data_IF_431190000801
#
_entry.id   IF_431190000801
#
_cell.length_a   1.000
_cell.length_b   1.000
_cell.length_c   1.000
_cell.angle_alpha   90.00
_cell.angle_beta   90.00
_cell.angle_gamma   90.00
#
_symmetry.space_group_name_H-M   'P 1'
#
loop_
_entity.id
_entity.type
_entity.pdbx_description
1 polymer ?
#
# COMPACT_ATOMS: atom_id res chain seq x y z
N UNK A 1 14.05 -18.45 6.24
CA UNK A 1 13.46 -18.51 7.37
C UNK A 1 12.65 -17.19 8.25
N UNK A 2 13.02 -16.09 8.17
CA UNK A 2 12.37 -15.26 7.58
C UNK A 2 10.54 -15.33 6.96
N UNK A 3 10.45 -15.39 6.31
CA UNK A 3 9.22 -15.91 5.66
C UNK A 3 8.29 -16.84 6.56
N UNK A 4 8.49 -17.90 7.03
CA UNK A 4 7.51 -18.78 7.71
C UNK A 4 7.35 -18.32 9.29
N UNK A 5 8.32 -16.97 9.52
CA UNK A 5 8.17 -16.52 10.77
C UNK A 5 6.90 -15.69 10.78
N UNK A 6 7.45 -14.90 9.60
CA UNK A 6 6.66 -13.38 9.48
C UNK A 6 4.86 -14.41 9.29
N UNK A 7 4.87 -15.28 8.68
CA UNK A 7 3.36 -15.92 8.60
C UNK A 7 3.26 -16.39 10.25
N UNK A 8 4.03 -16.83 10.79
CA UNK A 8 3.86 -17.28 12.21
C UNK A 8 3.36 -16.68 13.61
N UNK A 9 3.57 -15.03 13.00
CA UNK A 9 3.68 -13.70 13.50
C UNK A 9 2.01 -12.96 13.58
N UNK A 10 1.72 -13.16 12.27
CA UNK A 10 0.96 -12.55 11.39
C UNK A 10 -0.62 -12.45 11.97
N UNK A 11 -1.24 -14.20 11.89
CA UNK A 11 -2.30 -14.08 12.23
C UNK A 11 -2.34 -15.12 13.58
N UNK A 12 -1.18 -15.33 14.04
CA UNK A 12 -1.43 -16.48 15.56
C UNK A 12 -0.99 -15.90 16.97
N UNK A 13 -0.16 -14.46 16.37
CA UNK A 13 0.44 -13.54 17.96
C UNK A 13 -0.24 -12.18 18.12
N UNK A 14 -0.48 -11.77 16.47
CA UNK A 14 -0.98 -10.36 16.55
C UNK A 14 -2.48 -10.17 16.81
N UNK A 15 -3.09 -9.64 17.74
CA UNK A 15 -4.43 -9.91 17.86
C UNK A 15 -5.44 -9.66 16.75
N UNK A 16 -4.83 -8.91 15.15
CA UNK A 16 -5.65 -8.86 14.08
C UNK A 16 -7.04 -8.44 14.12
N UNK A 17 -6.73 -7.21 15.52
CA UNK A 17 -7.59 -6.07 15.70
C UNK A 17 -7.51 -5.15 14.60
N UNK A 18 -6.50 -4.82 13.87
CA UNK A 18 -6.09 -3.85 12.85
C UNK A 18 -6.18 -2.58 13.52
N UNK A 19 -6.12 -2.04 14.53
CA UNK A 19 -6.37 -1.28 15.31
C UNK A 19 -5.50 0.17 14.96
N UNK A 20 -4.68 0.14 14.20
CA UNK A 20 -3.87 1.39 14.02
C UNK A 20 -3.01 2.57 15.08
N UNK A 21 -2.85 1.28 16.61
CA UNK A 21 -2.58 2.05 17.69
C UNK A 21 -0.55 2.65 17.68
N UNK A 22 -0.83 1.54 16.80
CA UNK A 22 1.15 1.09 16.76
C UNK A 22 1.47 2.19 15.21
N UNK A 23 0.60 2.95 14.96
CA UNK A 23 1.25 4.15 13.72
C UNK A 23 1.37 3.02 12.79
N UNK A 24 0.48 2.05 12.92
CA UNK A 24 0.35 0.95 11.67
C UNK A 24 -0.91 0.70 11.01
N UNK A 25 -1.33 0.61 9.62
CA UNK A 25 -2.53 0.66 9.31
C UNK A 25 -3.25 -0.66 9.36
N UNK A 26 -2.52 -1.79 9.60
CA UNK A 26 -3.05 -3.21 9.98
C UNK A 26 -1.83 -3.95 10.90
N UNK A 27 -2.55 -5.57 11.58
CA UNK A 27 -1.67 -5.99 12.47
C UNK A 27 -0.61 -6.66 11.50
N UNK A 28 -0.73 -6.77 10.02
CA UNK A 28 0.65 -7.50 8.97
C UNK A 28 1.25 -6.77 9.41
N UNK A 29 1.41 -5.18 9.29
CA UNK A 29 2.63 -4.05 8.92
C UNK A 29 3.03 -4.00 10.20
N UNK A 30 2.32 -4.02 11.24
CA UNK A 30 2.85 -4.16 12.45
C UNK A 30 3.94 -5.47 12.71
N UNK A 31 3.58 -6.75 12.28
CA UNK A 31 3.77 -7.96 12.55
C UNK A 31 5.53 -7.74 11.42
N UNK A 32 5.39 -7.33 10.16
CA UNK A 32 6.33 -7.11 9.35
C UNK A 32 7.28 -6.19 10.06
N UNK A 33 7.29 -5.32 10.70
CA UNK A 33 7.78 -4.25 11.48
C UNK A 33 8.75 -4.85 12.24
N UNK A 34 7.88 -5.67 12.79
CA UNK A 34 8.56 -6.31 14.56
C UNK A 34 9.67 -7.15 13.96
N UNK A 35 9.29 -7.96 12.79
CA UNK A 35 10.23 -8.80 12.77
C UNK A 35 11.26 -8.60 11.78
N UNK A 36 11.34 -7.29 11.70
CA UNK A 36 12.56 -6.40 10.93
C UNK A 36 13.46 -5.32 11.79
N UNK A 37 12.68 -5.42 12.94
CA UNK A 37 13.52 -4.55 14.11
C UNK A 37 13.30 -3.33 14.11
N UNK A 38 12.47 -2.90 12.64
CA UNK A 38 11.82 -1.50 12.43
C UNK A 38 10.49 -0.78 13.73
N UNK A 39 10.29 -1.77 14.48
CA UNK A 39 9.19 -1.33 15.55
C UNK A 39 8.98 -2.26 16.83
N UNK A 40 9.77 -2.46 18.19
CA UNK A 40 9.29 -2.61 18.63
C UNK A 40 8.11 -3.60 19.11
N UNK A 41 7.77 -4.76 19.23
CA UNK A 41 6.51 -5.27 19.68
C UNK A 41 5.88 -4.69 20.77
N UNK A 42 6.32 -3.82 21.66
CA UNK A 42 5.82 -3.08 22.91
C UNK A 42 5.35 -2.09 21.89
N UNK A 43 5.60 -1.62 21.11
CA UNK A 43 5.10 -0.57 20.67
C UNK A 43 3.38 -0.81 20.51
N UNK A 44 2.53 -2.15 20.23
CA UNK A 44 1.83 -2.57 19.91
C UNK A 44 0.87 -2.25 21.40
N UNK A 45 -0.18 -1.40 21.90
CA UNK A 45 -0.62 -1.07 22.97
C UNK A 45 -1.64 -2.06 23.73
N UNK A 46 -2.51 -3.07 22.84
CA UNK A 46 -3.20 -3.84 22.72
C UNK A 46 -2.44 -5.55 22.41
N UNK A 47 -1.17 -5.50 22.69
CA UNK A 47 -0.34 -6.78 22.47
C UNK A 47 -0.58 -7.37 23.66
N UNK A 48 -1.04 -8.77 23.88
CA UNK A 48 -1.28 -9.32 24.97
C UNK A 48 0.53 -9.35 25.80
N UNK A 49 0.96 -9.51 27.38
CA UNK A 49 2.36 -10.00 27.46
C UNK A 49 2.49 -11.40 27.46
N UNK A 50 1.65 -12.01 27.63
CA UNK A 50 2.13 -13.35 27.11
C UNK A 50 2.52 -13.67 25.39
N UNK A 51 2.23 -13.00 24.62
CA UNK A 51 2.33 -12.58 23.23
C UNK A 51 3.18 -12.15 22.87
N UNK A 52 4.13 -11.08 23.68
CA UNK A 52 4.65 -10.23 23.53
C UNK A 52 6.28 -11.40 23.68
N UNK A 53 6.07 -12.04 24.98
CA UNK A 53 7.29 -12.67 25.27
C UNK A 53 7.45 -13.80 24.23
N UNK A 54 6.40 -14.19 23.59
CA UNK A 54 6.07 -14.96 22.44
C UNK A 54 6.89 -14.27 21.32
N UNK A 55 6.61 -13.09 20.70
CA UNK A 55 7.41 -12.72 19.63
C UNK A 55 8.71 -12.17 20.26
N UNK A 56 9.71 -11.53 21.27
CA UNK A 56 10.45 -11.59 21.30
C UNK A 56 11.52 -12.70 20.97
N UNK A 57 11.05 -13.57 21.67
CA UNK A 57 11.97 -15.20 21.31
C UNK A 57 11.89 -15.56 19.88
N UNK A 58 10.74 -15.16 19.13
CA UNK A 58 10.60 -15.86 17.34
C UNK A 58 11.85 -14.52 16.78
N UNK A 59 11.48 -13.30 17.47
CA UNK A 59 12.40 -12.33 16.57
C UNK A 59 13.52 -12.82 17.03
N UNK A 60 14.33 -12.97 18.20
CA UNK A 60 16.17 -13.20 18.85
C UNK A 60 16.51 -13.92 18.06
N UNK A 61 15.81 -15.25 17.47
CA UNK A 61 16.22 -16.64 16.47
C UNK A 61 16.55 -16.15 15.37
N UNK A 62 16.22 -14.86 14.59
CA UNK A 62 16.18 -14.78 13.14
C UNK A 62 17.49 -14.30 12.54
N UNK A 63 18.64 -14.92 12.14
CA UNK A 63 19.60 -14.69 10.98
C UNK A 63 18.74 -14.99 9.39
N UNK A 64 19.35 -13.50 9.01
CA UNK A 64 18.90 -13.19 7.36
C UNK A 64 19.78 -13.63 6.89
N UNK A 65 19.80 -14.35 5.47
CA UNK A 65 20.48 -14.72 4.47
C UNK A 65 19.90 -14.77 3.21
N UNK A 66 20.37 -14.46 1.98
CA UNK A 66 20.00 -14.68 0.56
C UNK A 66 19.87 -16.31 0.12
N UNK A 67 19.09 -16.98 -0.09
CA UNK A 67 19.04 -18.51 -1.16
C UNK A 67 19.35 -18.00 -2.72
N UNK A 68 20.18 -18.77 -2.84
CA UNK A 68 20.91 -18.77 -4.68
C UNK A 68 19.30 -18.81 -5.44
N UNK A 69 19.41 -18.09 -6.48
CA UNK A 69 18.03 -18.23 -7.74
C UNK A 69 18.42 -17.08 -8.69
N UNK A 70 17.74 -17.09 -9.58
CA UNK A 70 17.64 -16.18 -10.73
C UNK A 70 18.05 -14.16 -9.84
N UNK A 71 18.76 -13.17 -10.65
CA UNK A 71 19.29 -12.13 -9.84
C UNK A 71 18.19 -11.60 -10.04
N UNK A 72 17.76 -10.28 -8.94
CA UNK A 72 16.37 -9.45 -9.47
C UNK A 72 16.52 -8.44 -10.56
N UNK A 73 15.62 -8.44 -11.36
CA UNK A 73 15.62 -7.31 -12.78
C UNK A 73 16.10 -8.21 -13.91
N UNK A 74 16.29 -9.61 -13.52
CA UNK A 74 16.82 -11.07 -14.47
C UNK A 74 15.72 -11.79 -15.22
N UNK A 75 15.48 -11.70 -16.32
CA UNK A 75 14.32 -12.25 -16.78
C UNK A 75 14.86 -13.67 -17.82
N UNK A 76 14.77 -14.44 -17.00
CA UNK A 76 15.52 -15.91 -18.01
C UNK A 76 14.37 -16.21 -19.01
N UNK A 77 14.53 -16.79 -19.94
CA UNK A 77 13.69 -17.05 -21.09
C UNK A 77 14.04 -18.70 -21.37
N UNK A 78 12.72 -19.64 -21.24
CA UNK A 78 13.60 -21.09 -21.70
C UNK A 78 12.59 -21.98 -22.41
N UNK A 79 12.74 -22.16 -23.51
CA UNK A 79 11.53 -23.36 -24.30
C UNK A 79 10.98 -23.84 -23.64
N UNK A 80 9.36 -24.18 -23.44
CA UNK A 80 8.96 -25.37 -23.00
C UNK A 80 8.75 -26.89 -24.27
N UNK A 81 8.85 -27.75 -23.73
CA UNK A 81 8.39 -28.69 -24.19
C UNK A 81 7.46 -28.76 -25.29
N UNK A 82 6.55 -27.83 -25.43
CA UNK A 82 5.54 -27.68 -26.69
C UNK A 82 5.83 -26.99 -27.41
N UNK A 83 5.89 -27.38 -28.15
CA UNK A 83 6.72 -26.70 -30.01
C UNK A 83 6.16 -25.30 -29.99
N UNK A 84 6.86 -24.47 -30.24
CA UNK A 84 6.82 -22.90 -30.57
C UNK A 84 6.03 -22.35 -29.35
N UNK A 85 6.49 -22.73 -27.89
CA UNK A 85 5.72 -22.08 -26.82
C UNK A 85 6.47 -21.57 -25.78
N UNK A 86 6.85 -20.53 -24.79
CA UNK A 86 8.08 -20.10 -24.00
C UNK A 86 7.18 -20.06 -22.54
N UNK A 87 8.44 -20.44 -21.31
CA UNK A 87 8.52 -20.33 -20.24
C UNK A 87 9.18 -18.94 -19.59
N UNK A 88 9.27 -18.35 -18.76
CA UNK A 88 9.69 -17.22 -18.34
C UNK A 88 10.05 -17.25 -16.81
N UNK A 89 10.62 -16.80 -16.47
CA UNK A 89 10.88 -16.88 -15.02
C UNK A 89 11.55 -15.45 -14.87
N UNK A 90 11.08 -14.52 -14.19
CA UNK A 90 11.80 -13.48 -13.85
C UNK A 90 11.25 -12.87 -12.18
N UNK A 91 12.43 -11.89 -11.67
CA UNK A 91 12.34 -11.54 -10.31
C UNK A 91 11.83 -10.03 -10.65
N UNK A 92 10.65 -9.44 -10.87
CA UNK A 92 9.98 -8.45 -10.47
C UNK A 92 10.53 -7.03 -9.92
N UNK A 93 11.42 -7.05 -8.83
CA UNK A 93 12.13 -6.36 -8.13
C UNK A 93 13.03 -6.96 -6.89
N UNK A 94 13.67 -6.21 -6.22
CA UNK A 94 14.47 -6.46 -5.30
C UNK A 94 13.52 -5.67 -3.82
N UNK A 95 13.84 -6.62 -2.88
CA UNK A 95 13.35 -6.12 -1.35
C UNK A 95 13.59 -4.80 -1.42
N UNK A 96 12.68 -3.93 -0.53
CA UNK A 96 13.25 -2.59 -0.45
C UNK A 96 14.72 -2.43 0.91
N UNK A 97 14.09 -2.89 1.36
CA UNK A 97 14.99 -3.29 2.77
C UNK A 97 14.99 -4.74 3.12
N UNK A 98 16.47 -4.95 3.85
CA UNK A 98 16.97 -6.34 4.57
C UNK A 98 15.62 -6.58 5.36
N UNK A 99 15.28 -8.00 4.51
CA UNK A 99 14.10 -8.99 5.11
C UNK A 99 12.73 -9.25 4.72
N UNK A 100 12.20 -7.98 3.86
CA UNK A 100 11.14 -8.38 3.81
C UNK A 100 10.70 -8.40 2.65
N UNK A 101 9.44 -9.34 2.41
CA UNK A 101 9.38 -9.54 1.07
C UNK A 101 8.89 -8.64 0.25
N UNK A 102 8.47 -9.27 -0.91
CA UNK A 102 8.05 -7.56 -2.54
C UNK A 102 6.71 -7.49 -2.13
N UNK A 103 5.75 -8.13 -2.19
CA UNK A 103 4.35 -8.15 -2.24
C UNK A 103 3.96 -8.65 -0.32
N UNK A 104 2.56 -7.58 0.03
CA UNK A 104 1.92 -7.83 1.24
C UNK A 104 1.43 -9.25 0.18
N UNK A 105 0.83 -10.16 1.00
CA UNK A 105 0.42 -11.26 -0.07
C UNK A 105 -1.52 -11.06 0.20
N UNK A 106 -1.84 -10.20 0.98
CA UNK A 106 -3.26 -10.17 1.06
C UNK A 106 -3.55 -8.85 0.17
N UNK A 107 -2.89 -8.08 0.19
CA UNK A 107 -3.05 -6.54 -1.41
C UNK A 107 -2.53 -7.66 -1.85
N UNK A 108 -1.90 -8.07 -2.42
CA UNK A 108 -1.24 -9.14 -3.74
C UNK A 108 -2.81 -9.54 -3.71
N UNK A 109 -3.12 -10.60 -3.42
CA UNK A 109 -4.53 -11.12 -4.08
C UNK A 109 -5.45 -10.95 -3.98
N UNK A 110 -5.82 -9.45 -3.08
CA UNK A 110 -6.80 -8.37 -3.50
C UNK A 110 -6.51 -7.73 -5.03
N UNK A 111 -5.34 -7.02 -4.87
CA UNK A 111 -5.39 -6.74 -6.38
C UNK A 111 -4.73 -7.71 -7.59
N UNK A 112 -4.63 -8.97 -7.54
CA UNK A 112 -4.75 -10.01 -8.85
C UNK A 112 -5.72 -9.83 -9.47
N UNK A 113 -7.37 -9.54 -8.51
CA UNK A 113 -8.42 -10.01 -9.34
C UNK A 113 -8.77 -8.34 -9.52
N UNK A 114 -8.24 -7.82 -9.62
CA UNK A 114 -8.57 -6.10 -10.57
C UNK A 114 -7.94 -6.14 -11.65
N UNK A 115 -7.12 -7.29 -12.16
CA UNK A 115 -6.20 -7.15 -13.25
C UNK A 115 -7.50 -8.00 -14.32
N UNK A 116 -7.78 -7.41 -14.79
CA UNK A 116 -9.01 -7.53 -16.07
C UNK A 116 -8.48 -8.61 -17.24
N UNK A 117 -7.40 -8.56 -17.77
CA UNK A 117 -6.54 -9.00 -18.88
C UNK A 117 -6.49 -10.74 -18.12
N UNK A 118 -6.05 -11.16 -16.84
CA UNK A 118 -6.08 -12.13 -16.46
C UNK A 118 -7.64 -12.84 -16.24
N UNK A 119 -7.33 -14.11 -15.85
CA UNK A 119 -8.51 -14.79 -15.52
C UNK A 119 -8.24 -15.76 -14.88
N UNK A 120 -9.27 -16.41 -14.38
CA UNK A 120 -9.40 -17.89 -13.43
C UNK A 120 -8.52 -17.51 -11.80
N UNK A 121 -8.45 -16.67 -11.58
CA UNK A 121 -7.31 -16.54 -10.53
C UNK A 121 -7.85 -17.01 -9.49
N UNK A 122 -6.64 -17.61 -8.70
CA UNK A 122 -6.66 -18.12 -7.39
C UNK A 122 -5.65 -17.71 -6.51
N UNK A 123 -5.73 -17.13 -5.46
CA UNK A 123 -4.63 -16.64 -4.48
C UNK A 123 -5.20 -17.15 -2.96
N UNK A 124 -3.73 -17.23 -2.48
CA UNK A 124 -3.61 -17.91 -0.87
C UNK A 124 -2.56 -16.48 -0.31
N UNK A 125 -2.97 -15.94 0.69
CA UNK A 125 -2.46 -15.06 0.83
C UNK A 125 -1.31 -15.77 2.55
N UNK A 126 -1.99 -16.77 2.61
CA UNK A 126 -1.05 -17.69 3.94
C UNK A 126 0.19 -17.94 2.75
N UNK A 127 -0.07 -18.67 1.56
CA UNK A 127 1.00 -18.83 1.07
C UNK A 127 1.77 -18.19 0.65
N UNK A 128 0.97 -17.08 0.43
CA UNK A 128 1.44 -15.64 -0.78
C UNK A 128 1.79 -16.27 -2.17
N UNK A 129 1.35 -16.94 -2.41
CA UNK A 129 0.91 -17.18 -4.12
C UNK A 129 -0.13 -16.92 -4.47
N UNK A 130 -0.23 -16.64 -6.01
CA UNK A 130 -1.27 -16.31 -6.78
C UNK A 130 -0.84 -16.61 -7.89
N UNK A 131 -2.26 -17.39 -8.56
CA UNK A 131 -2.36 -18.05 -9.77
C UNK A 131 -3.14 -17.43 -10.61
N UNK A 132 -2.85 -17.16 -12.19
CA UNK A 132 -3.94 -16.71 -12.77
C UNK A 132 -3.76 -17.09 -13.99
N UNK A 133 -4.45 -17.45 -15.25
CA UNK A 133 -4.43 -17.69 -16.52
C UNK A 133 -4.76 -16.29 -17.58
N UNK A 134 -4.27 -16.12 -18.71
CA UNK A 134 -4.46 -15.52 -19.61
C UNK A 134 -4.39 -16.48 -21.36
N UNK A 135 -5.54 -16.84 -21.42
CA UNK A 135 -6.52 -17.85 -22.47
C UNK A 135 -5.39 -19.28 -22.24
N UNK A 136 -4.27 -19.74 -23.07
CA UNK A 136 -3.61 -21.09 -22.86
C UNK A 136 -1.87 -20.51 -21.38
N UNK A 137 -2.06 -19.34 -21.95
CA UNK A 137 -0.67 -18.90 -20.90
C UNK A 137 -1.18 -19.41 -18.94
N UNK A 138 -0.24 -19.54 -18.40
CA UNK A 138 0.05 -19.84 -16.83
C UNK A 138 0.61 -19.07 -16.16
N UNK A 139 0.24 -18.20 -15.13
CA UNK A 139 0.81 -17.42 -14.20
C UNK A 139 1.01 -17.51 -12.88
N UNK A 140 2.42 -17.99 -12.59
CA UNK A 140 2.29 -18.34 -10.78
C UNK A 140 3.39 -17.29 -10.57
N UNK A 141 2.65 -16.44 -9.45
CA UNK A 141 3.06 -14.79 -8.58
C UNK A 141 3.49 -15.63 -7.24
N UNK A 142 4.74 -15.23 -6.67
CA UNK A 142 4.94 -15.33 -5.31
C UNK A 142 5.06 -14.00 -4.37
N UNK A 143 4.71 -13.73 -3.90
CA UNK A 143 5.06 -12.88 -2.50
C UNK A 143 6.27 -12.53 -2.56
N UNK A 144 7.55 -13.27 -3.15
CA UNK A 144 8.97 -12.83 -3.78
C UNK A 144 9.12 -11.48 -4.26
N UNK A 145 8.51 -11.43 -5.46
CA UNK A 145 8.66 -11.07 -5.96
C UNK A 145 8.86 -11.89 -7.74
N UNK A 146 8.78 -12.97 -7.39
CA UNK A 146 9.13 -14.00 -8.31
C UNK A 146 8.01 -14.19 -9.75
N UNK A 147 8.32 -14.06 -10.83
CA UNK A 147 6.71 -14.39 -11.09
C UNK A 147 7.26 -15.59 -12.54
N UNK A 148 6.45 -16.53 -12.35
CA UNK A 148 6.74 -17.64 -13.59
C UNK A 148 5.62 -17.71 -14.79
N UNK A 149 6.00 -17.42 -15.84
CA UNK A 149 4.81 -17.76 -16.89
C UNK A 149 5.12 -18.89 -18.02
N UNK A 150 4.27 -20.01 -18.25
CA UNK A 150 4.51 -20.90 -18.75
C UNK A 150 3.58 -20.82 -19.62
N UNK A 151 3.72 -21.95 -21.46
CA UNK A 151 2.90 -22.00 -22.28
C UNK A 151 2.49 -20.59 -23.14
N UNK A 152 3.77 -19.44 -22.71
CA UNK A 152 2.68 -18.34 -23.19
C UNK A 152 3.41 -18.35 -25.14
N UNK A 153 2.37 -18.03 -25.78
CA UNK A 153 2.75 -18.07 -27.29
C UNK A 153 4.25 -17.62 -27.79
N UNK A 154 4.33 -16.39 -27.35
CA UNK A 154 5.97 -16.15 -27.89
C UNK A 154 6.52 -14.98 -26.80
N UNK A 155 7.40 -14.59 -27.00
CA UNK A 155 8.44 -13.85 -25.72
C UNK A 155 7.76 -12.43 -25.90
N UNK A 156 6.57 -11.91 -26.74
CA UNK A 156 6.56 -10.91 -26.87
C UNK A 156 5.26 -10.54 -25.93
N UNK A 157 4.33 -11.57 -25.85
CA UNK A 157 3.56 -11.69 -24.98
C UNK A 157 3.77 -12.35 -23.54
N UNK A 158 5.05 -12.81 -22.94
CA UNK A 158 5.51 -12.66 -21.66
C UNK A 158 5.65 -12.19 -21.70
N UNK A 159 6.42 -11.11 -21.68
CA UNK A 159 7.24 -9.60 -21.53
C UNK A 159 5.94 -8.64 -20.84
N UNK A 160 4.75 -8.63 -22.25
CA UNK A 160 3.66 -8.08 -22.35
C UNK A 160 2.64 -7.87 -20.64
N UNK A 161 2.18 -9.69 -20.76
CA UNK A 161 2.23 -10.43 -19.50
C UNK A 161 2.29 -9.43 -18.39
N UNK A 162 4.00 -9.98 -17.97
CA UNK A 162 5.11 -9.33 -16.93
C UNK A 162 4.76 -7.62 -16.32
N UNK A 163 4.69 -7.07 -17.53
CA UNK A 163 4.54 -5.55 -17.62
C UNK A 163 3.08 -5.52 -16.92
N UNK A 164 1.95 -6.50 -17.28
CA UNK A 164 0.60 -6.27 -16.54
C UNK A 164 0.40 -6.36 -15.32
N UNK A 165 1.29 -7.60 -14.89
CA UNK A 165 1.87 -8.45 -13.78
C UNK A 165 2.08 -6.90 -12.70
N UNK A 166 3.31 -6.48 -13.23
CA UNK A 166 4.14 -5.71 -12.63
C UNK A 166 3.04 -4.15 -12.27
N UNK A 167 2.76 -3.77 -13.01
CA UNK A 167 1.59 -2.60 -13.12
C UNK A 167 0.07 -3.00 -12.01
N UNK A 168 -0.27 -4.25 -11.78
CA UNK A 168 -1.74 -4.90 -11.41
C UNK A 168 -1.05 -4.64 -10.04
N UNK A 169 0.28 -5.15 -9.64
CA UNK A 169 0.58 -5.83 -8.43
C UNK A 169 1.24 -4.27 -7.25
N UNK A 170 1.94 -3.45 -8.33
CA UNK A 170 2.11 -2.26 -7.53
C UNK A 170 2.30 -2.07 -6.56
N UNK A 171 0.25 -1.91 -6.33
CA UNK A 171 -0.23 -1.18 -4.99
C UNK A 171 0.33 -1.96 -3.96
N UNK A 172 0.46 -3.55 -3.86
CA UNK A 172 0.66 -4.16 -3.27
C UNK A 172 2.39 -4.20 -2.54
N UNK A 173 3.50 -3.64 -3.46
CA UNK A 173 5.10 -3.64 -2.65
C UNK A 173 4.91 -3.35 -1.48
N UNK A 174 6.03 -4.21 -0.41
CA UNK A 174 6.01 -3.25 0.41
C UNK A 174 6.92 -2.16 0.28
N UNK A 175 6.89 -1.37 1.46
CA UNK A 175 7.69 -0.13 1.49
C UNK A 175 9.03 -0.24 2.35
N UNK A 176 9.83 0.28 2.29
CA UNK A 176 10.98 0.26 3.23
C UNK A 176 10.19 0.77 4.93
N UNK A 177 9.10 1.42 5.00
CA UNK A 177 8.70 1.57 6.10
C UNK A 177 7.86 0.29 6.54
N UNK A 178 8.09 -0.14 5.93
CA UNK A 178 6.70 -1.87 6.24
C UNK A 178 5.38 -1.80 5.76
N UNK A 179 4.58 -0.24 5.05
CA UNK A 179 3.63 -0.05 4.82
C UNK A 179 3.25 -1.02 3.26
N UNK A 180 2.58 -0.93 2.85
CA UNK A 180 2.04 -1.29 1.19
C UNK A 180 2.47 0.37 0.34
N UNK A 181 2.56 0.16 -0.78
CA UNK A 181 2.92 1.16 -1.69
C UNK A 181 1.54 2.16 -1.60
N UNK A 182 0.47 1.81 -1.83
CA UNK A 182 -0.86 2.29 -1.75
C UNK A 182 -0.94 2.98 -0.54
N UNK A 183 -0.51 2.53 0.58
CA UNK A 183 -0.88 3.30 1.39
C UNK A 183 -0.03 4.34 2.62
N UNK A 184 1.17 4.18 1.56
CA UNK A 184 2.05 5.17 1.80
C UNK A 184 2.09 6.45 0.96
N UNK A 185 1.81 6.00 0.01
CA UNK A 185 1.45 7.53 -1.09
C UNK A 185 -0.25 8.06 -1.11
N UNK A 186 -1.18 6.88 -0.54
CA UNK A 186 -2.76 7.64 0.15
C UNK A 186 -2.36 8.13 1.58
N UNK A 187 -1.23 8.57 2.14
CA UNK A 187 -0.62 9.89 3.59
C UNK A 187 -1.18 8.80 5.03
N UNK A 188 -0.80 7.34 4.44
CA UNK A 188 -0.59 6.38 6.10
C UNK A 188 0.82 6.31 6.32
N UNK A 189 1.77 6.99 5.79
CA UNK A 189 3.36 6.98 6.36
C UNK A 189 3.43 8.16 6.36
N UNK A 190 3.92 9.01 7.67
CA UNK A 190 4.28 10.19 7.58
C UNK A 190 5.97 10.24 7.11
N UNK A 191 7.03 8.95 7.40
CA UNK A 191 8.29 9.03 6.89
C UNK A 191 7.88 9.56 5.54
N UNK A 192 6.92 8.59 4.34
CA UNK A 192 7.06 8.58 3.45
C UNK A 192 6.50 10.02 3.03
N UNK A 193 5.88 10.79 4.19
CA UNK A 193 5.85 12.11 3.50
C UNK A 193 6.70 12.81 2.86
N UNK A 194 7.91 13.01 3.90
CA UNK A 194 9.31 14.26 3.68
C UNK A 194 10.22 13.27 2.98
N UNK A 195 10.50 11.87 2.68
CA UNK A 195 10.95 11.46 1.66
C UNK A 195 10.35 10.38 0.78
N UNK A 196 11.19 10.42 -0.41
CA UNK A 196 11.30 9.99 -1.85
C UNK A 196 10.59 8.73 -1.43
N UNK A 197 9.10 8.10 -1.13
CA UNK A 197 8.89 6.43 -0.87
C UNK A 197 9.53 5.72 -2.06
N UNK A 198 10.45 4.83 -1.54
CA UNK A 198 11.17 4.09 -2.28
C UNK A 198 10.27 2.88 -3.14
N UNK A 199 9.28 2.70 -2.41
CA UNK A 199 7.64 1.80 -3.22
C UNK A 199 7.75 2.88 -4.67
N UNK A 200 7.49 4.08 -5.07
CA UNK A 200 7.58 4.45 -5.89
C UNK A 200 8.29 4.39 -7.06
N UNK A 201 9.76 4.44 -6.42
CA UNK A 201 11.19 3.75 -7.25
C UNK A 201 10.77 2.70 -8.30
N UNK A 202 9.61 1.82 -8.10
CA UNK A 202 9.65 0.65 -8.59
C UNK A 202 8.40 0.49 -9.60
N UNK A 203 7.69 1.86 -10.01
CA UNK A 203 6.80 1.61 -10.88
C UNK A 203 6.94 1.01 -11.69
N UNK A 204 5.93 0.94 -13.05
CA UNK A 204 5.98 0.36 -14.19
C UNK A 204 6.70 0.83 -15.46
N UNK A 205 6.96 2.03 -15.12
CA UNK A 205 7.78 2.81 -15.79
C UNK A 205 8.83 3.28 -14.80
N UNK A 206 9.67 3.40 -15.41
CA UNK A 206 11.03 3.94 -14.60
C UNK A 206 10.52 5.70 -13.96
N UNK A 207 10.04 5.84 -13.19
CA UNK A 207 9.03 6.96 -12.75
C UNK A 207 9.93 7.46 -11.58
N UNK A 208 10.84 7.29 -11.68
CA UNK A 208 11.81 8.02 -10.86
C UNK A 208 12.62 9.07 -11.39
N UNK A 209 12.91 8.99 -12.88
CA UNK A 209 13.65 9.77 -13.63
C UNK A 209 13.62 10.90 -14.22
N UNK A 210 11.76 11.42 -14.51
CA UNK A 210 11.62 12.26 -15.39
C UNK A 210 10.31 12.92 -14.30
N UNK A 211 9.77 13.09 -13.25
CA UNK A 211 8.72 13.43 -13.03
C UNK A 211 9.35 15.26 -12.56
N UNK A 212 9.17 15.84 -13.63
CA UNK A 212 9.70 17.19 -13.68
C UNK A 212 8.79 18.08 -12.50
N UNK A 213 9.67 18.48 -11.75
CA UNK A 213 9.38 19.86 -10.86
C UNK A 213 8.34 20.79 -10.90
N UNK A 214 7.82 20.77 -12.23
CA UNK A 214 6.90 22.19 -12.40
C UNK A 214 5.69 22.22 -12.02
N UNK A 215 5.42 23.18 -11.06
CA UNK A 215 4.43 23.19 -10.26
C UNK A 215 3.73 21.97 -9.54
N UNK A 216 4.25 22.31 -8.17
CA UNK A 216 3.53 21.28 -7.04
C UNK A 216 2.24 21.18 -6.94
N UNK A 217 1.35 21.02 -7.76
CA UNK A 217 -0.03 20.95 -7.65
C UNK A 217 -0.29 19.60 -6.75
N UNK A 218 -0.84 20.05 -5.66
CA UNK A 218 -1.71 18.99 -4.90
C UNK A 218 -2.61 17.97 -5.72
N UNK A 219 -2.31 16.65 -4.68
CA UNK A 219 -3.29 15.31 -5.61
C UNK A 219 -4.70 15.70 -5.62
N UNK A 220 -5.29 16.92 -4.94
CA UNK A 220 -6.85 17.22 -5.25
C UNK A 220 -6.76 17.93 -6.57
N UNK A 221 -5.93 18.89 -6.60
CA UNK A 221 -5.76 20.00 -7.97
C UNK A 221 -5.42 18.92 -9.22
N UNK A 222 -4.80 18.09 -9.12
CA UNK A 222 -4.42 16.67 -10.08
C UNK A 222 -5.88 15.99 -10.57
N UNK A 223 -6.35 15.71 -9.25
CA UNK A 223 -7.56 14.75 -9.80
C UNK A 223 -8.34 15.64 -10.36
N UNK A 224 -8.86 16.67 -9.89
CA UNK A 224 -9.92 17.28 -10.11
C UNK A 224 -9.83 18.31 -11.68
N UNK A 225 -8.39 18.46 -12.00
CA UNK A 225 -8.41 19.33 -13.64
C UNK A 225 -7.08 17.89 -13.95
N UNK A 226 -7.66 16.37 -14.73
CA UNK A 226 -7.03 16.02 -15.29
C UNK A 226 -6.60 16.18 -16.98
N UNK A 227 -6.93 16.46 -17.41
CA UNK A 227 -7.39 17.09 -18.94
C UNK A 227 -5.97 16.17 -19.37
N UNK A 228 -4.78 16.40 -19.42
CA UNK A 228 -3.31 16.65 -19.64
C UNK A 228 -3.15 14.97 -19.68
N UNK A 229 -3.73 13.94 -19.14
CA UNK A 229 -3.86 12.41 -18.44
C UNK A 229 -4.62 11.77 -20.13
N UNK A 230 -3.56 10.95 -20.80
CA UNK A 230 -3.76 9.82 -21.50
C UNK A 230 -4.88 9.07 -21.26
N UNK A 231 -4.99 8.69 -20.14
CA UNK A 231 -6.27 8.00 -19.21
C UNK A 231 -6.80 8.81 -18.06
N UNK A 232 -7.08 9.92 -18.73
CA UNK A 232 -7.98 10.59 -17.34
C UNK A 232 -9.21 10.35 -17.05
N UNK A 233 -10.45 9.51 -17.73
CA UNK A 233 -11.40 8.86 -17.64
C UNK A 233 -11.53 8.02 -16.40
N UNK A 234 -10.17 7.02 -16.35
CA UNK A 234 -10.40 6.07 -15.17
C UNK A 234 -9.95 6.86 -13.97
N UNK A 235 -8.67 7.53 -14.09
CA UNK A 235 -9.29 8.17 -13.21
C UNK A 235 -10.53 9.70 -12.50
N UNK A 236 -10.79 10.01 -13.11
CA UNK A 236 -12.14 10.37 -12.93
C UNK A 236 -13.07 9.87 -12.77
N UNK A 237 -13.36 8.94 -13.01
CA UNK A 237 -14.18 7.81 -12.98
C UNK A 237 -13.98 6.94 -11.53
N UNK A 238 -12.95 6.62 -10.73
CA UNK A 238 -12.46 6.67 -10.19
C UNK A 238 -12.86 7.46 -8.84
N UNK A 239 -12.31 8.67 -9.27
CA UNK A 239 -13.09 9.82 -8.00
C UNK A 239 -14.13 10.11 -7.82
N UNK A 240 -15.12 9.75 -8.75
CA UNK A 240 -16.67 10.19 -9.03
C UNK A 240 -16.89 9.06 -8.14
N UNK A 241 -16.70 7.79 -8.25
CA UNK A 241 -16.84 6.70 -7.59
C UNK A 241 -16.52 6.77 -5.90
N UNK A 242 -15.60 7.41 -6.02
CA UNK A 242 -14.91 7.96 -4.18
C UNK A 242 -16.08 8.95 -3.86
N UNK A 243 -16.03 9.84 -4.51
CA UNK A 243 -16.85 10.95 -4.27
C UNK A 243 -18.52 10.69 -3.68
N UNK A 244 -19.07 9.99 -4.70
CA UNK A 244 -20.23 9.57 -3.82
C UNK A 244 -20.32 8.83 -3.33
N UNK A 245 -19.35 7.67 -2.41
CA UNK A 245 -19.29 7.55 -1.47
C UNK A 245 -19.60 8.07 -0.36
N UNK A 246 -18.60 9.29 -0.65
CA UNK A 246 -18.66 10.44 0.58
C UNK A 246 -19.83 11.30 0.55
N UNK A 247 -20.42 11.29 -0.28
CA UNK A 247 -21.22 12.85 -0.04
C UNK A 247 -22.72 11.95 0.13
N UNK A 248 -22.96 11.00 -0.36
CA UNK A 248 -23.98 10.47 -0.69
C UNK A 248 -24.50 9.00 0.73
N UNK A 249 -22.94 8.43 0.47
CA UNK A 249 -23.19 6.84 1.21
C UNK A 249 -22.94 6.73 2.71
N UNK A 250 -21.66 7.68 3.51
CA UNK A 250 -21.74 8.25 4.52
C UNK A 250 -22.59 8.82 5.06
N UNK A 251 -23.25 9.67 4.79
CA UNK A 251 -24.22 10.76 5.56
C UNK A 251 -24.87 9.64 5.96
N UNK A 252 -25.64 9.11 4.87
CA UNK A 252 -27.14 8.23 5.29
C UNK A 252 -26.55 7.71 6.44
N UNK A 253 -25.42 6.51 6.21
CA UNK A 253 -25.08 5.67 7.07
C UNK A 253 -25.50 5.91 8.48
N UNK A 254 -25.11 7.36 9.10
CA UNK A 254 -25.16 8.28 10.25
C UNK A 254 -26.74 8.44 10.22
N UNK A 255 -27.50 8.90 9.42
CA UNK A 255 -28.73 8.97 9.42
C UNK A 255 -29.69 7.69 9.97
N UNK A 256 -29.02 6.33 9.43
CA UNK A 256 -28.95 4.84 10.21
C UNK A 256 -29.31 4.07 8.94
N UNK A 257 -29.56 4.47 7.71
CA UNK A 257 -29.66 3.89 6.86
C UNK A 257 -29.00 2.50 6.52
N UNK A 258 -28.92 1.23 5.95
CA UNK A 258 -28.25 0.91 5.65
C UNK A 258 -27.56 0.99 4.07
N UNK A 259 -26.43 0.57 4.34
CA UNK A 259 -25.60 1.42 2.90
C UNK A 259 -24.17 0.69 2.54
N UNK A 260 -24.11 -0.60 3.60
CA UNK A 260 -23.26 -1.38 3.32
C UNK A 260 -22.90 -1.97 1.67
N UNK A 261 -24.03 -2.25 1.39
CA UNK A 261 -23.64 -2.58 0.14
C UNK A 261 -23.39 -2.18 -1.30
N UNK A 262 -24.38 -0.95 -1.29
CA UNK A 262 -23.91 0.09 -1.83
C UNK A 262 -22.57 0.60 -1.78
N UNK A 263 -21.97 0.86 -0.51
CA UNK A 263 -20.31 1.30 -0.71
C UNK A 263 -19.68 0.26 -1.06
N UNK A 264 -20.13 -0.99 -0.40
CA UNK A 264 -18.61 -1.77 -1.18
C UNK A 264 -18.72 -1.96 -2.60
N UNK A 265 -20.19 -1.59 -3.39
CA UNK A 265 -20.20 -1.90 -4.49
C UNK A 265 -19.65 -0.54 -5.63
N UNK A 266 -19.44 0.88 -5.03
CA UNK A 266 -19.15 1.73 -5.37
C UNK A 266 -17.87 2.18 -5.20
N UNK A 267 -17.16 1.37 -3.91
CA UNK A 267 -15.38 1.41 -3.62
C UNK A 267 -14.69 0.60 -4.64
N UNK A 268 -15.31 -0.94 -4.88
CA UNK A 268 -15.10 -1.55 -5.77
C UNK A 268 -14.93 -1.04 -7.03
N UNK A 269 -15.90 -0.63 -7.62
CA UNK A 269 -15.47 0.21 -9.07
C UNK A 269 -14.52 1.40 -9.13
N UNK A 270 -14.54 2.05 -8.09
CA UNK A 270 -13.90 3.04 -7.91
C UNK A 270 -12.06 2.34 -7.73
N UNK A 271 -11.89 1.39 -7.10
CA UNK A 271 -10.91 0.20 -6.88
C UNK A 271 -9.97 -0.34 -8.28
N UNK A 272 -11.21 -0.98 -9.41
CA UNK A 272 -11.09 -1.16 -11.05
C UNK A 272 -10.34 0.16 -11.85
N UNK A 273 -11.00 1.15 -11.42
CA UNK A 273 -11.12 2.52 -12.55
C UNK A 273 -9.63 2.83 -12.12
N UNK A 274 -9.17 2.75 -10.86
CA UNK A 274 -7.85 2.92 -10.37
C UNK A 274 -6.66 2.26 -10.45
N UNK A 275 -7.10 0.66 -10.33
CA UNK A 275 -6.01 -0.51 -11.06
C UNK A 275 -5.74 0.00 -12.65
N UNK A 276 -6.78 0.23 -13.44
CA UNK A 276 -7.20 0.37 -14.61
C UNK A 276 -6.03 2.00 -15.35
N UNK A 277 -6.15 3.33 -14.67
CA UNK A 277 -5.04 4.11 -14.70
C UNK A 277 -3.75 3.59 -14.50
N UNK A 278 -3.31 2.60 -13.57
CA UNK A 278 -2.21 2.21 -13.31
C UNK A 278 -1.77 1.26 -14.15
N UNK A 279 -2.50 0.21 -14.79
CA UNK A 279 -2.39 -0.60 -15.70
C UNK A 279 -1.83 -0.01 -17.48
N UNK A 280 -2.62 1.00 -17.60
CA UNK A 280 -2.80 1.76 -18.91
C UNK A 280 -2.05 2.72 -18.97
N UNK A 281 -1.71 3.30 -17.60
CA UNK A 281 -1.14 5.22 -17.76
C UNK A 281 0.08 5.26 -18.90
N UNK A 282 -0.25 6.47 -19.02
CA UNK A 282 1.10 6.88 -20.26
C UNK A 282 1.63 7.63 -19.76
N UNK A 283 1.80 7.74 -18.73
CA UNK A 283 3.01 8.51 -17.81
C UNK A 283 2.97 8.00 -16.42
N UNK A 284 4.49 8.35 -15.53
CA UNK A 284 4.58 7.87 -14.64
C UNK A 284 3.89 8.25 -13.34
N UNK A 285 3.37 9.72 -13.67
CA UNK A 285 2.37 10.22 -12.91
C UNK A 285 0.75 9.98 -12.88
N UNK A 286 0.13 9.69 -13.88
CA UNK A 286 -0.85 9.32 -13.83
C UNK A 286 -1.00 7.43 -12.83
N UNK A 287 0.07 6.86 -13.42
CA UNK A 287 0.20 5.43 -12.42
C UNK A 287 0.17 5.67 -10.82
N UNK A 288 1.20 7.00 -10.36
CA UNK A 288 0.44 7.64 -9.09
C UNK A 288 -0.14 7.98 -8.58
N UNK A 289 -1.06 8.67 -9.36
CA UNK A 289 -2.82 9.50 -9.02
C UNK A 289 -3.62 7.85 -8.81
N UNK A 290 -3.67 6.51 -9.96
CA UNK A 290 -4.02 5.51 -9.12
C UNK A 290 -3.61 4.98 -8.14
N UNK A 291 -2.15 5.20 -7.95
CA UNK A 291 -2.28 4.00 -6.53
C UNK A 291 -1.86 5.13 -5.38
N UNK A 292 -2.00 6.52 -5.55
CA UNK A 292 -2.81 7.40 -4.18
C UNK A 292 -4.63 7.03 -3.78
N UNK A 293 -5.17 6.98 -5.26
CA UNK A 293 -6.35 6.62 -5.28
C UNK A 293 -6.75 5.46 -4.62
N UNK A 294 -6.16 4.02 -4.55
CA UNK A 294 -6.21 3.13 -4.33
C UNK A 294 -5.70 3.47 -2.66
N UNK A 295 -5.14 4.01 -2.50
CA UNK A 295 -4.65 4.12 -1.06
C UNK A 295 -6.12 4.70 -0.18
N UNK A 296 -6.54 6.02 -1.07
CA UNK A 296 -7.33 6.85 -0.34
C UNK A 296 -9.04 5.69 -0.13
N UNK A 297 -9.13 5.26 -1.58
CA UNK A 297 -10.58 4.05 -1.34
C UNK A 297 -10.51 2.74 0.09
N UNK A 298 -8.87 2.61 0.06
CA UNK A 298 -8.92 1.79 1.42
C UNK A 298 -8.98 2.67 2.68
N UNK A 299 -8.57 3.68 2.97
CA UNK A 299 -9.00 4.26 4.38
C UNK A 299 -10.18 4.59 4.13
N UNK A 300 -11.25 4.94 3.39
CA UNK A 300 -12.42 5.36 2.76
C UNK A 300 -13.24 4.01 3.18
N UNK A 301 -12.66 2.60 2.76
CA UNK A 301 -13.34 1.26 3.37
C UNK A 301 -12.98 1.28 4.71
N UNK A 302 -12.13 1.54 5.27
CA UNK A 302 -11.83 1.63 6.71
C UNK A 302 -12.73 2.27 7.34
N UNK A 303 -12.75 3.57 7.25
CA UNK A 303 -14.04 4.73 7.63
C UNK A 303 -15.20 3.44 7.50
N UNK A 304 -15.77 3.45 6.25
CA UNK A 304 -17.09 2.49 6.46
C UNK A 304 -17.10 1.26 7.02
N UNK A 305 -15.96 0.59 7.63
CA UNK A 305 -16.19 -0.32 8.69
C UNK A 305 -16.29 -0.44 9.62
N UNK A 306 -15.70 1.06 10.39
CA UNK A 306 -15.74 1.77 11.84
C UNK A 306 -16.81 2.17 11.93
N UNK A 307 -17.69 3.09 11.19
CA UNK A 307 -19.00 3.35 11.62
C UNK A 307 -19.90 2.79 12.15
N UNK A 308 -20.46 1.61 11.41
CA UNK A 308 -21.80 0.70 12.55
C UNK A 308 -21.43 0.24 13.65
N UNK A 309 -19.92 0.11 13.69
CA UNK A 309 -19.41 -0.14 15.68
C UNK A 309 -19.26 0.65 16.69
N UNK A 310 -19.29 2.15 15.89
CA UNK A 310 -19.22 3.56 16.93
C UNK A 310 -20.56 3.43 16.70
N UNK A 311 -22.06 4.08 16.38
CA UNK A 311 -22.86 4.11 16.05
C UNK A 311 -23.76 2.90 17.47
N UNK A 312 -23.02 1.69 17.66
CA UNK A 312 -23.59 1.27 18.33
C UNK A 312 -23.20 1.54 20.28
N UNK A 313 -22.40 2.65 19.90
CA UNK A 313 -21.86 3.23 21.26
C UNK A 313 -21.92 4.74 21.83
N UNK A 314 -22.71 5.13 21.11
CA UNK A 314 -23.15 6.77 21.50
C UNK A 314 -22.06 7.62 21.84
N UNK A 315 -21.41 7.42 22.56
CA UNK A 315 -20.35 8.30 23.09
C UNK A 315 -19.29 8.92 22.89
N UNK A 316 -18.87 8.49 21.16
CA UNK A 316 -18.21 9.41 20.30
C UNK A 316 -19.29 9.87 18.76
N UNK A 317 -20.59 9.69 18.72
CA UNK A 317 -20.93 10.00 17.59
C UNK A 317 -21.14 11.55 17.41
N UNK A 318 -20.46 12.25 17.49
CA UNK A 318 -20.79 13.93 17.36
C UNK A 318 -19.22 13.89 17.22
N UNK A 319 -18.62 13.12 17.75
CA UNK A 319 -16.91 13.49 17.19
C UNK A 319 -16.73 13.05 15.79
N UNK A 320 -17.40 11.46 15.78
CA UNK A 320 -17.35 11.00 14.63
C UNK A 320 -18.21 11.73 13.50
N UNK A 321 -19.28 11.81 13.57
CA UNK A 321 -19.62 13.13 12.51
C UNK A 321 -18.45 14.45 11.98
N UNK A 322 -18.22 15.43 12.98
CA UNK A 322 -17.54 16.42 12.70
C UNK A 322 -16.25 15.77 12.46
N UNK A 323 -15.79 14.53 12.69
CA UNK A 323 -13.99 14.19 11.63
C UNK A 323 -14.19 13.82 10.51
N UNK A 324 -15.46 13.34 10.09
CA UNK A 324 -16.57 12.92 8.25
C UNK A 324 -16.59 14.23 7.77
N UNK A 325 -17.56 15.27 8.13
CA UNK A 325 -17.85 16.45 7.36
C UNK A 325 -16.38 17.07 7.26
N UNK A 326 -15.63 17.05 7.93
CA UNK A 326 -14.22 17.73 7.80
C UNK A 326 -13.32 17.40 6.76
N UNK A 327 -13.38 15.46 6.44
CA UNK A 327 -12.78 14.60 5.83
C UNK A 327 -13.86 14.99 4.32
N UNK A 328 -14.89 15.23 4.48
CA UNK A 328 -15.59 15.15 3.06
C UNK A 328 -15.43 16.85 3.16
N UNK A 329 -14.97 17.97 3.40
CA UNK A 329 -14.81 19.62 3.19
C UNK A 329 -13.26 19.38 2.53
N UNK A 330 -12.71 18.70 3.07
CA UNK A 330 -11.40 18.47 2.60
C UNK A 330 -11.21 17.70 1.37
N UNK A 331 -11.63 17.35 0.90
CA UNK A 331 -12.06 16.15 -0.40
C UNK A 331 -12.91 16.94 -1.15
N UNK A 332 -13.64 17.97 -1.27
CA UNK A 332 -13.69 19.07 -1.75
C UNK A 332 -12.81 20.40 -2.11
N UNK A 333 -11.50 20.02 -1.52
CA UNK A 333 -10.61 21.46 -1.68
C UNK A 333 -10.93 22.33 -0.56
N UNK A 334 -11.49 21.89 0.56
CA UNK A 334 -11.75 22.75 1.58
C UNK A 334 -10.57 22.90 2.51
N UNK A 335 -10.36 23.60 3.58
CA UNK A 335 -9.87 23.68 4.83
C UNK A 335 -10.11 23.16 6.13
N UNK A 336 -9.74 22.40 6.98
CA UNK A 336 -10.24 21.65 8.16
C UNK A 336 -10.89 22.79 9.03
N UNK A 337 -12.02 22.84 9.70
CA UNK A 337 -12.39 23.35 10.94
C UNK A 337 -11.95 23.10 12.07
N UNK A 338 -11.68 21.58 12.12
CA UNK A 338 -11.69 20.98 13.74
C UNK A 338 -9.90 20.18 13.81
N UNK A 339 -9.42 19.96 14.59
CA UNK A 339 -7.83 19.68 14.58
C UNK A 339 -8.18 18.09 14.68
N UNK A 340 -8.30 17.25 13.71
CA UNK A 340 -8.40 15.87 13.65
C UNK A 340 -6.97 15.30 14.01
N UNK A 341 -5.85 15.85 14.47
CA UNK A 341 -4.65 15.37 15.14
C UNK A 341 -5.26 15.43 16.73
N UNK A 342 -5.69 16.36 16.75
CA UNK A 342 -5.58 16.51 18.22
C UNK A 342 -6.48 15.53 18.99
N UNK A 343 -8.00 15.46 18.36
CA UNK A 343 -8.84 14.77 18.41
C UNK A 343 -8.24 12.81 18.71
N UNK A 344 -7.38 12.64 17.29
CA UNK A 344 -6.54 11.62 17.20
C UNK A 344 -5.72 11.58 18.68
N UNK A 345 -5.04 12.43 19.18
CA UNK A 345 -4.26 12.08 20.18
C UNK A 345 -4.80 12.22 21.34
N UNK A 346 -6.04 12.60 21.64
CA UNK A 346 -6.86 12.24 22.71
C UNK A 346 -7.51 10.77 22.94
N UNK A 347 -7.92 10.15 21.08
CA UNK A 347 -8.69 9.28 21.62
C UNK A 347 -6.91 8.12 21.90
N UNK A 348 -6.12 8.07 21.31
CA UNK A 348 -4.95 7.80 21.36
C UNK A 348 -4.55 7.32 22.90
N UNK A 349 -4.21 8.49 23.62
CA UNK A 349 -4.43 8.71 25.19
C UNK A 349 -5.52 7.64 26.07
N UNK A 350 -6.52 7.53 25.71
CA UNK A 350 -7.83 6.49 26.05
C UNK A 350 -7.63 5.49 25.79
N UNK A 351 -6.94 5.26 24.17
CA UNK A 351 -6.55 4.06 24.05
C UNK A 351 -4.97 2.97 24.66
N UNK A 352 -4.47 4.10 24.98
CA UNK A 352 -3.05 3.43 25.98
C UNK A 352 -3.63 2.95 27.05
N UNK A 353 -4.36 4.08 27.88
CA UNK A 353 -4.78 3.65 29.21
C UNK A 353 -5.79 2.72 29.28
N UNK A 354 -6.66 2.34 28.58
CA UNK A 354 -7.67 1.29 28.19
C UNK A 354 -7.40 0.38 27.02
N UNK A 355 -6.62 -0.33 26.42
CA UNK A 355 -6.89 -0.90 25.32
C UNK A 355 -7.90 -1.46 25.06
N UNK A 356 -8.47 -2.22 25.81
CA UNK A 356 -10.01 -2.56 25.97
C UNK A 356 -10.93 -1.81 25.66
N UNK A 357 -11.13 -0.68 25.51
CA UNK A 357 -11.74 -0.08 25.20
C UNK A 357 -12.32 0.04 23.50
N UNK A 358 -13.01 -0.70 23.05
CA UNK A 358 -13.56 -0.67 21.90
C UNK A 358 -14.30 -0.06 21.22
N UNK A 359 -14.10 1.32 21.73
CA UNK A 359 -15.36 2.62 21.09
C UNK A 359 -13.82 3.36 21.06
N UNK A 360 -12.66 3.61 22.14
CA UNK A 360 -11.96 4.31 21.66
C UNK A 360 -11.00 3.53 20.71
N UNK A 361 -10.60 2.88 20.41
CA UNK A 361 -10.43 2.13 19.22
C UNK A 361 -10.65 2.55 18.11
N UNK A 362 -12.11 2.33 18.07
CA UNK A 362 -12.64 2.24 16.67
C UNK A 362 -12.90 3.89 16.90
N UNK A 363 -12.92 4.62 17.57
CA UNK A 363 -12.84 6.17 17.13
C UNK A 363 -11.42 6.43 16.82
N UNK A 364 -10.20 5.86 17.37
CA UNK A 364 -8.53 6.18 16.73
C UNK A 364 -8.58 5.83 15.14
N UNK A 365 -9.39 4.69 15.11
CA UNK A 365 -9.66 4.10 13.43
C UNK A 365 -9.69 5.22 12.51
N UNK A 366 -11.52 5.11 12.89
CA UNK A 366 -12.21 6.70 12.25
C UNK A 366 -11.01 7.40 11.96
N UNK A 367 -10.60 7.99 13.05
CA UNK A 367 -9.95 9.56 13.25
C UNK A 367 -8.57 9.56 12.33
N UNK A 368 -7.83 8.18 12.46
CA UNK A 368 -6.53 7.76 12.03
C UNK A 368 -6.49 8.46 10.31
N UNK A 369 -7.96 7.17 9.52
CA UNK A 369 -8.09 7.38 8.38
C UNK A 369 -8.53 8.65 7.54
N UNK A 370 -9.54 9.28 8.49
CA UNK A 370 -9.53 10.50 7.94
C UNK A 370 -8.25 11.19 7.70
N UNK A 371 -7.42 11.19 8.80
CA UNK A 371 -6.28 12.08 8.72
C UNK A 371 -5.58 11.97 7.44
N UNK A 372 -5.17 10.71 7.24
CA UNK A 372 -4.74 10.11 6.32
C UNK A 372 -5.04 10.52 4.87
N UNK A 373 -6.53 10.51 4.43
CA UNK A 373 -7.21 11.50 3.71
C UNK A 373 -7.11 12.46 3.68
N UNK A 374 -6.93 13.55 4.38
CA UNK A 374 -6.87 14.85 4.41
C UNK A 374 -5.44 15.24 4.19
N UNK A 375 -4.46 14.50 4.78
CA UNK A 375 -3.05 14.41 4.54
C UNK A 375 -2.68 14.39 2.70
N UNK A 376 -2.99 13.30 2.21
CA UNK A 376 -3.07 13.25 0.90
C UNK A 376 -3.72 14.08 -0.05
N UNK A 377 -4.94 14.68 0.10
CA UNK A 377 -5.71 15.34 -0.52
C UNK A 377 -4.44 17.19 -0.61
N UNK A 378 -3.78 17.44 0.72
CA UNK A 378 -3.10 18.62 0.57
C UNK A 378 -1.51 18.70 0.49
N UNK A 379 -1.55 17.32 -0.04
CA UNK A 379 -0.17 16.74 -0.27
C UNK A 379 0.58 17.39 -1.57
N UNK A 380 1.34 17.87 -2.49
CA UNK A 380 2.28 18.07 -3.47
C UNK A 380 2.57 16.41 -3.75
N UNK A 381 2.02 16.48 -4.99
CA UNK A 381 2.48 14.58 -5.38
C UNK A 381 4.28 15.04 -5.59
N UNK A 382 4.90 14.07 -4.80
CA UNK A 382 6.44 14.22 -4.69
C UNK A 382 6.56 13.70 -6.16
N UNK A 383 7.46 14.84 -7.37
CA UNK A 383 8.46 15.10 -7.99
C UNK A 383 9.51 14.66 -7.39
N UNK A 384 10.20 14.20 -8.33
CA UNK A 384 11.81 13.93 -8.01
C UNK A 384 12.70 15.22 -7.25
N UNK A 385 13.10 14.82 -6.08
CA UNK A 385 13.94 15.74 -5.17
C UNK A 385 15.17 16.01 -6.16
N UNK A 386 14.75 17.70 -6.38
CA UNK A 386 16.29 18.26 -6.77
C UNK A 386 17.63 17.74 -6.49
N UNK A 387 18.13 17.20 -6.87
CA UNK A 387 19.68 16.92 -6.07
C UNK A 387 19.84 15.73 -5.19
N UNK A 388 18.75 14.66 -4.91
CA UNK A 388 19.11 13.77 -4.40
C UNK A 388 20.12 12.88 -5.17
N UNK A 389 21.48 12.92 -4.71
CA UNK A 389 22.85 12.19 -5.18
C UNK A 389 22.32 10.72 -4.77
N UNK A 390 21.49 10.06 -4.37
CA UNK A 390 21.00 8.44 -4.32
C UNK A 390 21.70 7.71 -4.83
N UNK A 391 23.04 7.66 -5.95
CA UNK A 391 23.28 6.89 -7.06
C UNK A 391 24.20 6.25 -6.87
N UNK A 392 25.13 6.50 -5.63
CA UNK A 392 26.74 5.82 -5.36
C UNK A 392 26.90 4.66 -4.27
N UNK A 393 25.55 4.14 -3.96
CA UNK A 393 25.51 3.16 -2.83
C UNK A 393 25.05 1.31 -3.45
N UNK A 394 25.04 0.97 -4.88
CA UNK A 394 24.53 0.27 -5.20
C UNK A 394 25.75 -0.48 -6.21
N UNK A 395 26.44 0.14 -6.80
CA UNK A 395 27.13 -0.56 -7.79
C UNK A 395 28.42 -0.98 -6.86
N UNK A 396 28.76 -2.73 -6.95
CA UNK A 396 30.05 -3.28 -6.16
C UNK A 396 30.89 -3.04 -6.67
N UNK A 397 31.70 -2.16 -5.90
CA UNK A 397 32.94 -1.65 -6.12
C UNK A 397 33.55 -2.19 -5.21
N UNK A 398 34.68 -3.10 -5.06
CA UNK A 398 35.64 -3.26 -4.33
C UNK A 398 36.55 -1.44 -4.10
N UNK A 399 36.64 -1.02 -2.75
CA UNK A 399 37.76 -0.19 -2.92
C UNK A 399 38.47 0.16 -1.48
N UNK A 400 39.40 0.39 -1.20
CA UNK A 400 40.00 -0.09 -0.25
C UNK A 400 40.43 1.83 0.48
N UNK A 401 40.73 1.16 1.68
CA UNK A 401 41.42 2.09 2.81
C UNK A 401 41.87 3.01 2.10
N UNK A 402 41.51 4.59 1.65
CA UNK A 402 42.16 5.80 2.57
C UNK A 402 41.28 6.63 3.12
N UNK A 403 42.05 7.44 3.76
CA UNK A 403 41.33 8.38 4.79
C UNK A 403 41.88 9.79 4.37
N UNK A 404 40.72 10.79 4.65
CA UNK A 404 40.68 12.04 5.03
C UNK A 404 39.62 12.82 4.08
N UNK A 405 38.77 13.40 5.12
CA UNK A 405 38.60 14.55 4.53
C UNK A 405 37.06 14.91 4.34
N UNK A 406 36.81 15.79 5.45
CA UNK A 406 35.43 17.09 5.44
C UNK A 406 33.91 16.35 5.14
N UNK A 407 33.31 16.13 6.38
CA UNK A 407 31.88 16.42 6.56
C UNK A 407 31.35 17.77 5.75
N UNK A 408 30.19 18.21 4.71
CA UNK A 408 29.51 18.83 4.06
C UNK A 408 28.25 18.23 4.70
N UNK A 409 27.09 18.65 5.85
CA UNK A 409 25.91 18.56 5.98
C UNK A 409 25.11 18.63 5.79
N UNK A 410 23.96 18.39 4.40
CA UNK A 410 22.83 19.20 4.11
C UNK A 410 22.15 18.11 4.88
N UNK A 411 20.45 19.41 5.70
CA UNK A 411 19.78 18.34 5.89
C UNK A 411 18.38 17.97 5.39
#
# INVERSE_FOLDING_TARGET
MVMVLAMELSPKVFPLAHCSLCNNPCCETMARRVSHRLQSPEDCPILPKTDLEKIKGLVGGLRVGPRPGAQPGETTFQPCAEYGRVTVEAILTKPLGSGFEVFDSEEMCSKLRLVDTLKNQKCSGEMGYGFAGCDDTHLHIFKTGRVIIRRAVNREQAVELLRIVKAGLWPSVICRCGNVASECVGGGCEHCLDLFCPGLAWGPKETGKNIETEQQKTFFERITSPSDYSNHNFLVSAWKHVNLVFETVLPRFFDGEAVGDETIKELGEAARNASMAIQTGGSAEEMVMGLALHGLIRDIGRIADTIPKLRAKRSFVDEAREALEQTSAVLKGGRPGFDIEEARSRCRAIVMENPRDGEAVEMYKLLSNCLFVARLMRRPIPGKPAGCGYQRSLAGGEVGHTANGEHSRCC
#
